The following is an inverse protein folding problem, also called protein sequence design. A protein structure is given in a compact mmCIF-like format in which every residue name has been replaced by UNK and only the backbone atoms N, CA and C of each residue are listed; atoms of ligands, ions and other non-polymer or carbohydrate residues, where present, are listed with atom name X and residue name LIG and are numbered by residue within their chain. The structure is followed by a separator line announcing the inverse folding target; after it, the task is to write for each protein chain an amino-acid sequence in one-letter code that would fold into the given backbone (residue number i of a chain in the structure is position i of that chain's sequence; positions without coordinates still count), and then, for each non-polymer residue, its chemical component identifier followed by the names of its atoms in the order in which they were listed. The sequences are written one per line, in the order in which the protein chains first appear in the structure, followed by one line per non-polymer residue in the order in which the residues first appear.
data_IF_138775022690
#
_entry.id   IF_138775022690
#
_cell.length_a   1.000
_cell.length_b   1.000
_cell.length_c   1.000
_cell.angle_alpha   90.00
_cell.angle_beta   90.00
_cell.angle_gamma   90.00
#
_symmetry.space_group_name_H-M   'P 1'
#
loop_
_entity.id
_entity.type
_entity.pdbx_description
1 polymer ?
#
# COMPACT_ATOMS: atom_id res chain seq x y z
N UNK A 1 -12.46 -11.79 -32.07
CA UNK A 1 -12.88 -11.28 -30.43
C UNK A 1 -12.25 -10.69 -30.12
N UNK A 2 -12.46 -9.05 -29.02
CA UNK A 2 -11.32 -8.76 -28.28
C UNK A 2 -10.92 -9.11 -27.08
N UNK A 3 -10.07 -9.77 -26.83
CA UNK A 3 -9.03 -9.34 -25.42
C UNK A 3 -9.27 -8.55 -24.84
N UNK A 4 -10.47 -7.99 -24.25
CA UNK A 4 -10.33 -6.90 -23.49
C UNK A 4 -9.81 -7.69 -22.07
N UNK A 5 -8.91 -7.30 -21.56
CA UNK A 5 -8.23 -6.94 -20.68
C UNK A 5 -9.22 -7.03 -19.30
N UNK A 6 -9.02 -8.14 -18.16
CA UNK A 6 -9.77 -8.24 -17.10
C UNK A 6 -10.09 -7.29 -16.59
N UNK A 7 -9.29 -6.61 -16.24
CA UNK A 7 -8.76 -5.20 -15.38
C UNK A 7 -8.60 -3.85 -15.99
N UNK A 8 -9.36 -3.01 -15.40
CA UNK A 8 -9.66 -1.94 -16.01
C UNK A 8 -7.96 -1.59 -16.56
N UNK A 9 -7.19 -0.96 -17.54
CA UNK A 9 -6.30 -0.32 -18.03
C UNK A 9 -5.99 1.43 -17.30
N UNK A 10 -5.50 1.49 -16.51
CA UNK A 10 -5.16 2.92 -15.48
C UNK A 10 -3.87 2.76 -15.78
N UNK A 11 -3.21 4.07 -16.64
CA UNK A 11 -2.30 4.56 -16.92
C UNK A 11 -1.76 5.40 -16.35
N UNK A 12 -0.31 4.88 -15.60
CA UNK A 12 0.59 5.75 -15.06
C UNK A 12 0.21 6.18 -13.16
N UNK A 13 -0.67 5.48 -12.87
CA UNK A 13 -1.03 6.16 -11.19
C UNK A 13 -0.21 4.79 -10.36
N UNK A 14 0.29 5.23 -9.72
CA UNK A 14 0.27 4.66 -8.08
C UNK A 14 -0.77 3.68 -7.88
N UNK A 15 -0.57 2.76 -7.40
CA UNK A 15 -1.47 2.17 -6.66
C UNK A 15 -1.36 1.86 -5.23
N UNK A 16 -0.49 1.25 -4.74
CA UNK A 16 0.33 0.72 -3.24
C UNK A 16 1.23 1.14 -3.04
N UNK A 17 1.80 1.54 -2.19
CA UNK A 17 2.67 2.23 -1.43
C UNK A 17 3.56 0.89 -0.53
N UNK A 18 4.49 0.84 -0.57
CA UNK A 18 5.09 -0.18 0.42
C UNK A 18 6.16 0.40 1.12
N UNK A 19 6.12 0.54 2.35
CA UNK A 19 7.35 0.44 3.31
C UNK A 19 8.17 -0.19 4.37
N UNK A 20 9.62 -0.95 4.16
CA UNK A 20 10.01 -1.80 4.76
C UNK A 20 9.95 -1.14 6.34
N UNK A 21 9.90 -2.28 7.02
CA UNK A 21 10.41 -1.95 8.42
C UNK A 21 11.39 -1.00 8.73
N UNK A 22 12.49 -1.22 8.12
CA UNK A 22 13.96 -0.66 8.17
C UNK A 22 13.84 0.35 7.89
N UNK A 23 13.23 0.89 6.47
CA UNK A 23 13.24 1.91 6.32
C UNK A 23 12.38 3.21 7.11
N UNK A 24 11.39 2.74 8.03
CA UNK A 24 10.46 3.10 8.66
C UNK A 24 10.94 3.53 9.98
N UNK A 25 12.50 2.82 10.32
CA UNK A 25 12.81 2.47 11.51
C UNK A 25 13.96 4.03 11.21
N UNK A 26 14.63 4.06 10.61
CA UNK A 26 16.02 4.84 9.78
C UNK A 26 15.52 5.90 9.59
N UNK A 27 14.74 6.32 8.87
CA UNK A 27 13.89 7.47 8.87
C UNK A 27 12.86 8.14 9.34
N UNK A 28 12.21 7.32 10.15
CA UNK A 28 10.90 7.78 10.37
C UNK A 28 9.45 8.28 9.57
N UNK A 29 8.32 7.87 10.47
CA UNK A 29 7.05 8.07 8.87
C UNK A 29 6.79 9.22 9.01
N UNK A 30 6.92 10.37 9.67
CA UNK A 30 6.63 11.99 9.62
C UNK A 30 7.44 11.87 7.96
N UNK A 31 8.74 12.11 8.18
CA UNK A 31 9.94 12.23 6.99
C UNK A 31 9.44 11.59 5.90
N UNK A 32 9.27 10.35 6.16
CA UNK A 32 8.73 9.70 4.73
C UNK A 32 7.22 9.95 4.41
N UNK A 33 6.42 9.94 5.17
CA UNK A 33 5.07 10.46 4.72
C UNK A 33 5.04 12.45 3.77
N UNK A 34 5.90 13.07 4.51
CA UNK A 34 6.59 14.54 3.76
C UNK A 34 7.03 14.41 2.73
N UNK A 35 7.90 13.39 2.16
CA UNK A 35 8.56 13.24 0.79
C UNK A 35 7.42 12.91 -0.07
N UNK A 36 6.55 11.75 0.44
CA UNK A 36 5.61 10.98 -0.25
C UNK A 36 4.15 11.95 -0.76
N UNK A 37 3.92 12.74 0.16
CA UNK A 37 2.78 13.80 -0.07
C UNK A 37 3.17 15.43 -1.25
N UNK A 38 4.96 15.15 -1.27
CA UNK A 38 4.95 16.58 -2.07
C UNK A 38 4.92 16.02 -3.30
N UNK A 39 5.42 14.56 -4.17
CA UNK A 39 5.53 13.98 -4.96
C UNK A 39 3.49 13.92 -5.91
N UNK A 40 3.64 15.07 -6.82
CA UNK A 40 2.28 15.18 -7.36
C UNK A 40 1.99 14.06 -8.33
N UNK A 41 2.99 13.09 -8.64
CA UNK A 41 2.45 11.76 -9.42
C UNK A 41 1.83 10.92 -8.18
N UNK A 42 1.99 11.08 -7.02
CA UNK A 42 1.15 10.09 -6.11
C UNK A 42 0.06 10.92 -5.68
N UNK A 43 -1.24 9.96 -5.90
CA UNK A 43 -2.61 10.78 -5.77
C UNK A 43 -2.72 10.41 -4.63
N UNK A 44 -3.88 10.62 -4.12
CA UNK A 44 -4.28 10.49 -2.46
C UNK A 44 -4.87 9.40 -2.19
N UNK A 45 -5.50 8.05 -3.02
CA UNK A 45 -6.01 6.67 -2.82
C UNK A 45 -5.53 5.74 -2.52
N UNK A 46 -3.68 6.11 -2.17
CA UNK A 46 -3.13 4.74 -2.37
C UNK A 46 -2.82 4.14 -1.48
N UNK A 47 -3.19 2.38 -1.34
CA UNK A 47 -3.30 2.27 -0.32
C UNK A 47 -1.58 1.74 0.16
N UNK A 48 -1.58 2.17 1.53
CA UNK A 48 -0.31 2.20 1.88
C UNK A 48 -0.08 1.20 3.34
N UNK A 49 1.34 0.37 2.75
CA UNK A 49 1.56 -0.69 4.20
C UNK A 49 2.59 -0.93 4.52
N UNK A 50 3.18 -1.17 5.79
CA UNK A 50 4.10 -1.51 6.77
C UNK A 50 4.73 -3.14 6.18
N UNK A 51 5.63 -3.07 5.62
CA UNK A 51 6.42 -4.47 5.39
C UNK A 51 7.29 -4.93 6.28
N UNK A 52 6.76 -6.28 6.94
CA UNK A 52 8.10 -6.43 7.99
C UNK A 52 8.55 -7.42 7.31
N UNK A 53 10.12 -7.57 6.92
CA UNK A 53 10.71 -8.36 5.83
C UNK A 53 11.11 -8.03 4.94
N UNK A 54 11.63 -8.46 3.44
CA UNK A 54 11.94 -7.75 1.94
C UNK A 54 10.79 -7.45 1.57
N UNK A 55 10.70 -6.13 0.66
CA UNK A 55 9.52 -5.74 0.32
C UNK A 55 9.70 -6.38 -1.10
N UNK A 56 11.21 -6.63 -1.54
CA UNK A 56 10.85 -7.42 -2.71
C UNK A 56 10.47 -8.58 -2.83
N UNK A 57 10.79 -9.73 -1.80
CA UNK A 57 9.05 -10.94 -1.39
C UNK A 57 8.65 -10.66 -1.81
N UNK A 58 7.10 -9.44 -1.49
CA UNK A 58 6.11 -9.40 -1.51
C UNK A 58 5.82 -9.38 -2.71
N UNK A 59 6.43 -8.26 -3.44
CA UNK A 59 6.72 -8.07 -5.06
C UNK A 59 6.98 -9.16 -5.69
N UNK A 60 8.05 -9.63 -5.72
CA UNK A 60 7.85 -11.20 -5.75
C UNK A 60 7.51 -12.18 -5.99
N UNK A 61 6.45 -12.46 -4.67
CA UNK A 61 5.40 -13.29 -4.22
C UNK A 61 5.06 -13.79 -5.99
N UNK A 62 5.17 -14.89 -6.26
CA UNK A 62 4.73 -15.47 -7.79
C UNK A 62 2.90 -15.69 -7.32
N UNK A 63 2.59 -14.93 -8.31
CA UNK A 63 0.75 -15.33 -8.33
C UNK A 63 0.99 -16.59 -9.41
N UNK A 64 1.03 -17.95 -9.01
CA UNK A 64 1.11 -19.08 -9.31
C UNK A 64 0.01 -19.25 -10.76
N UNK A 65 -0.64 -18.39 -11.04
CA UNK A 65 -1.96 -18.87 -11.66
C UNK A 65 -2.47 -17.64 -12.63
N UNK A 66 -1.81 -16.28 -12.29
CA UNK A 66 -2.77 -14.97 -13.42
C UNK A 66 -1.70 -14.08 -13.82
N UNK A 67 -2.16 -13.57 -14.80
CA UNK A 67 -1.24 -13.09 -15.53
C UNK A 67 -1.98 -11.42 -15.16
N UNK A 68 -1.86 -11.29 -13.75
CA UNK A 68 -2.52 -10.22 -12.71
C UNK A 68 -1.22 -8.94 -12.32
N UNK A 69 -1.39 -7.43 -12.71
CA UNK A 69 -0.41 -6.68 -12.46
C UNK A 69 -0.12 -7.16 -11.00
N UNK A 70 1.15 -7.37 -10.72
CA UNK A 70 1.12 -7.43 -8.91
C UNK A 70 0.79 -6.28 -7.92
N UNK A 71 0.71 -4.93 -8.63
CA UNK A 71 0.29 -3.81 -8.03
C UNK A 71 -1.46 -3.43 -7.87
N UNK A 72 -2.26 -4.37 -8.61
CA UNK A 72 -3.24 -4.61 -8.86
C UNK A 72 -3.70 -5.33 -7.72
N UNK A 73 -3.17 -6.23 -7.44
CA UNK A 73 -3.13 -7.62 -6.63
C UNK A 73 -3.12 -7.25 -4.94
N UNK A 74 -2.01 -6.49 -4.98
CA UNK A 74 -1.46 -6.07 -3.87
C UNK A 74 -2.79 -4.73 -3.04
N UNK A 75 -3.20 -4.21 -3.50
CA UNK A 75 -3.77 -2.99 -3.62
C UNK A 75 -5.23 -3.60 -3.05
N UNK A 76 -5.74 -4.84 -3.96
CA UNK A 76 -7.05 -4.71 -3.70
C UNK A 76 -7.05 -5.77 -2.56
N UNK A 77 -6.07 -6.40 -2.45
CA UNK A 77 -5.86 -7.57 -1.12
C UNK A 77 -5.88 -6.67 0.51
N UNK A 78 -4.95 -5.61 0.20
CA UNK A 78 -5.35 -4.71 1.53
C UNK A 78 -6.81 -3.92 1.16
N UNK A 79 -7.41 -3.48 0.25
CA UNK A 79 -8.60 -3.35 0.41
C UNK A 79 -9.38 -3.91 0.53
N UNK A 80 -9.56 -5.37 0.38
CA UNK A 80 -10.31 -6.07 0.54
C UNK A 80 -9.98 -6.57 2.28
N UNK A 81 -9.26 -6.66 2.55
CA UNK A 81 -8.93 -6.92 4.17
C UNK A 81 -9.10 -5.60 4.92
N UNK A 82 -9.29 -4.36 4.34
CA UNK A 82 -9.85 -3.24 5.16
C UNK A 82 -11.44 -3.05 4.86
N UNK A 83 -11.80 -3.89 4.06
CA UNK A 83 -13.87 -4.05 3.93
C UNK A 83 -14.31 -5.03 4.76
N UNK A 84 -13.67 -6.14 4.97
CA UNK A 84 -14.37 -7.47 4.86
C UNK A 84 -13.65 -8.52 6.18
N UNK A 85 -12.51 -7.44 6.49
CA UNK A 85 -11.28 -8.03 7.61
C UNK A 85 -12.05 -7.38 8.72
N UNK A 86 -10.67 -7.53 9.74
CA UNK A 86 -10.77 -6.77 11.28
C UNK A 86 -9.94 -5.53 10.85
N UNK A 87 -9.32 -5.16 9.78
CA UNK A 87 -8.47 -4.24 9.48
C UNK A 87 -9.04 -2.86 9.72
N UNK A 88 -8.83 -1.62 10.47
CA UNK A 88 -9.24 -0.03 10.15
C UNK A 88 -9.07 0.18 8.46
N UNK A 89 -10.21 0.82 8.11
CA UNK A 89 -9.90 1.68 6.55
C UNK A 89 -9.35 2.66 7.27
N UNK A 90 -8.26 2.47 6.28
CA UNK A 90 -6.92 3.29 6.31
C UNK A 90 -6.68 3.84 4.29
N UNK A 91 -6.21 5.14 4.37
CA UNK A 91 -5.13 5.21 2.93
C UNK A 91 -4.13 6.52 3.60
N UNK A 92 -3.13 6.70 2.52
CA UNK A 92 -2.41 7.76 2.74
C UNK A 92 -3.01 9.46 3.31
N UNK A 93 -4.49 9.75 2.88
CA UNK A 93 -5.13 10.92 3.41
C UNK A 93 -5.21 10.52 5.09
N UNK A 94 -5.76 9.53 5.14
CA UNK A 94 -6.15 9.27 6.76
C UNK A 94 -5.13 9.33 7.59
N UNK A 95 -4.15 8.32 7.26
CA UNK A 95 -3.23 7.85 7.82
C UNK A 95 -2.30 9.68 8.02
N UNK A 96 -2.43 10.10 7.23
CA UNK A 96 -1.31 11.61 7.17
C UNK A 96 -2.26 12.72 8.58
N UNK A 97 -3.64 12.57 8.28
CA UNK A 97 -4.22 13.05 9.22
C UNK A 97 -4.37 12.83 10.55
N UNK A 98 -4.64 11.54 10.81
CA UNK A 98 -4.26 11.05 11.76
C UNK A 98 -2.68 11.44 12.77
N UNK A 99 -1.49 10.97 12.07
CA UNK A 99 -0.25 11.49 12.38
C UNK A 99 -0.01 13.30 12.67
N UNK A 100 -0.58 13.74 12.03
CA UNK A 100 -0.53 15.66 12.42
C UNK A 100 -2.17 15.44 13.13
N UNK A 101 -2.52 14.36 13.75
CA UNK A 101 -3.92 14.99 14.92
C UNK A 101 -3.49 14.90 16.00
N UNK A 102 -3.84 15.64 17.36
CA UNK A 102 -3.10 15.78 18.38
C UNK A 102 -4.12 14.73 19.18
N UNK A 103 -3.53 13.65 19.99
CA UNK A 103 -3.85 12.39 20.57
C UNK A 103 -5.10 11.73 20.13
N UNK A 104 -4.32 11.15 18.65
CA UNK A 104 -4.46 10.48 17.55
C UNK A 104 -3.43 9.06 17.21
N UNK A 105 -3.87 8.04 18.15
CA UNK A 105 -2.79 6.88 17.30
C UNK A 105 -2.72 6.54 15.95
N UNK A 106 -2.18 6.75 14.86
CA UNK A 106 -2.11 6.62 13.59
C UNK A 106 -2.10 5.09 13.27
N UNK A 107 -2.93 4.54 12.23
CA UNK A 107 -2.43 2.86 11.92
C UNK A 107 -2.40 3.00 10.66
N UNK A 108 -1.59 1.70 10.32
CA UNK A 108 -1.44 1.25 8.87
C UNK A 108 -1.31 -0.18 9.09
N UNK A 109 -1.91 -0.94 7.62
CA UNK A 109 -1.83 -2.13 7.48
C UNK A 109 -0.48 -2.81 7.48
N UNK A 110 -0.18 -3.75 8.07
CA UNK A 110 1.18 -4.63 8.36
C UNK A 110 1.50 -6.08 7.72
N UNK A 111 2.25 -6.02 6.50
CA UNK A 111 2.03 -7.93 6.25
C UNK A 111 3.94 -7.94 6.33
N UNK A 112 3.73 -9.05 6.57
CA UNK A 112 4.89 -10.16 7.29
C UNK A 112 4.73 -11.34 6.23
N UNK A 113 5.50 -11.81 5.50
CA UNK A 113 5.05 -13.18 4.91
C UNK A 113 5.88 -14.20 5.98
N UNK A 114 4.65 -15.02 6.10
CA UNK A 114 4.83 -16.09 6.80
C UNK A 114 5.75 -17.47 6.41
N UNK A 115 6.85 -17.91 7.02
CA UNK A 115 7.19 -19.19 6.73
C UNK A 115 6.44 -19.93 6.20
#
# INVERSE_FOLDING_TARGET
MSEKSPFPVVMGQVLVILVSEKLKKEVGMIDLMNYIYRDPIIGSRQVFAIVGGEVEELLYTKMNQTNLNIGVYLSDLLAQNMRNGNEPVTNQHIFMNQMMAKGVDAYLPYKKKNK
#
